data_IF_905236693116
#
_entry.id   IF_905236693116
#
_cell.length_a   1.000
_cell.length_b   1.000
_cell.length_c   1.000
_cell.angle_alpha   90.00
_cell.angle_beta   90.00
_cell.angle_gamma   90.00
#
_symmetry.space_group_name_H-M   'P 1'
#
loop_
_entity.id
_entity.type
_entity.pdbx_description
1 polymer ?
#
# COMPACT_ATOMS: atom_id res chain seq x y z
N UNK A 1 -61.35 17.13 33.28
CA UNK A 1 -61.80 17.24 34.69
C UNK A 1 -61.57 15.52 34.92
N UNK A 2 -60.63 15.40 36.36
CA UNK A 2 -60.64 14.33 37.08
C UNK A 2 -59.90 13.09 36.55
N UNK A 3 -58.38 12.59 36.70
CA UNK A 3 -57.80 12.51 37.90
C UNK A 3 -58.36 10.96 38.79
N UNK A 4 -57.52 10.48 38.91
CA UNK A 4 -57.52 9.59 39.98
C UNK A 4 -56.04 8.26 39.59
N UNK A 5 -55.49 8.54 40.38
CA UNK A 5 -53.76 8.55 40.87
C UNK A 5 -54.33 6.85 41.65
N UNK A 6 -53.37 5.95 41.84
CA UNK A 6 -53.62 4.89 43.02
C UNK A 6 -51.68 4.59 42.90
N UNK A 7 -51.64 4.23 44.23
CA UNK A 7 -50.26 4.46 45.29
C UNK A 7 -49.45 3.28 45.19
N UNK A 8 -48.30 3.88 45.87
CA UNK A 8 -47.51 2.24 46.02
C UNK A 8 -47.80 1.61 47.49
N UNK A 9 -47.24 0.03 48.01
CA UNK A 9 -47.03 -0.77 48.95
C UNK A 9 -45.93 -0.53 48.79
N UNK A 10 -45.61 -0.50 49.83
CA UNK A 10 -43.95 -0.98 50.47
C UNK A 10 -44.12 -2.21 51.80
N UNK A 11 -42.68 -2.72 51.85
CA UNK A 11 -42.45 -4.12 52.28
C UNK A 11 -40.84 -4.59 52.49
N UNK A 12 -40.61 -4.06 53.56
CA UNK A 12 -39.03 -4.41 53.83
C UNK A 12 -39.13 -5.12 55.20
N UNK A 13 -38.33 -6.38 54.81
CA UNK A 13 -37.75 -6.90 55.92
C UNK A 13 -36.55 -7.22 55.73
N UNK A 14 -35.75 -7.32 56.68
CA UNK A 14 -34.30 -7.53 56.99
C UNK A 14 -33.47 -8.93 56.68
N UNK A 15 -32.27 -8.72 56.34
CA UNK A 15 -31.03 -9.80 56.47
C UNK A 15 -31.14 -10.79 57.77
N UNK A 16 -30.95 -11.98 57.02
CA UNK A 16 -29.42 -12.77 58.00
C UNK A 16 -28.39 -13.44 56.84
N UNK A 17 -27.66 -13.40 57.07
CA UNK A 17 -26.33 -14.05 56.22
C UNK A 17 -25.87 -15.18 56.12
N UNK A 18 -25.47 -16.23 55.55
CA UNK A 18 -24.82 -17.30 55.61
C UNK A 18 -24.17 -16.97 54.17
N UNK A 19 -22.25 -17.30 54.76
CA UNK A 19 -20.91 -17.13 54.07
C UNK A 19 -21.11 -18.59 53.39
N UNK A 20 -20.82 -18.70 52.07
CA UNK A 20 -20.31 -19.82 51.25
C UNK A 20 -19.69 -20.02 50.41
N UNK A 21 -18.79 -19.60 50.24
CA UNK A 21 -17.85 -19.12 49.25
C UNK A 21 -18.09 -20.78 48.09
N UNK A 22 -18.34 -20.17 46.40
CA UNK A 22 -18.52 -20.73 45.71
C UNK A 22 -17.28 -20.17 44.44
N UNK A 23 -16.42 -20.67 44.63
CA UNK A 23 -15.28 -20.21 43.43
C UNK A 23 -15.97 -20.54 42.20
N UNK A 24 -16.26 -19.86 42.12
CA UNK A 24 -16.16 -19.37 40.28
C UNK A 24 -14.78 -18.89 39.63
N UNK A 25 -13.96 -19.71 39.08
CA UNK A 25 -12.99 -19.01 38.20
C UNK A 25 -13.16 -19.45 36.37
N UNK A 26 -13.60 -18.46 35.96
CA UNK A 26 -13.50 -18.52 34.01
C UNK A 26 -13.51 -16.99 33.78
N UNK A 27 -12.71 -17.03 32.41
CA UNK A 27 -11.86 -16.85 32.18
C UNK A 27 -11.28 -15.36 31.80
N UNK A 28 -9.91 -14.85 32.18
CA UNK A 28 -9.41 -13.75 31.36
C UNK A 28 -9.47 -13.45 30.24
N UNK A 29 -10.16 -12.79 29.13
CA UNK A 29 -9.57 -13.26 27.10
C UNK A 29 -8.27 -12.61 27.57
N UNK A 30 -7.24 -13.77 27.02
CA UNK A 30 -6.38 -13.76 25.99
C UNK A 30 -6.00 -12.94 25.04
N UNK A 31 -5.72 -11.87 24.65
CA UNK A 31 -5.65 -11.20 23.47
C UNK A 31 -4.47 -11.71 23.04
N UNK A 32 -4.90 -12.69 21.62
CA UNK A 32 -3.44 -12.91 21.18
C UNK A 32 -2.60 -12.40 20.99
N UNK A 33 -1.14 -11.83 22.26
CA UNK A 33 -0.47 -11.45 21.83
C UNK A 33 0.48 -11.83 20.30
N UNK A 34 0.70 -11.36 19.35
CA UNK A 34 1.63 -11.46 18.43
C UNK A 34 3.24 -11.38 19.03
N UNK A 35 3.86 -12.98 19.53
CA UNK A 35 4.79 -13.15 19.26
C UNK A 35 5.73 -12.69 18.20
N UNK A 36 6.35 -11.96 18.14
CA UNK A 36 7.28 -11.61 16.96
C UNK A 36 8.26 -12.83 16.78
N UNK A 37 8.01 -13.69 15.33
CA UNK A 37 9.10 -14.73 15.08
C UNK A 37 10.36 -13.32 14.45
N UNK A 38 11.64 -13.68 14.69
CA UNK A 38 12.74 -12.76 14.28
C UNK A 38 12.91 -13.28 12.75
N UNK A 39 13.54 -12.40 12.01
CA UNK A 39 13.99 -12.40 10.89
C UNK A 39 14.76 -13.29 10.18
N UNK A 40 13.20 -14.34 9.44
CA UNK A 40 14.44 -14.94 8.15
C UNK A 40 13.73 -13.96 7.05
N UNK A 41 15.05 -14.09 6.20
CA UNK A 41 14.68 -13.73 4.77
C UNK A 41 14.59 -15.00 3.71
N UNK A 42 13.16 -15.08 4.14
CA UNK A 42 12.56 -16.07 3.52
C UNK A 42 12.35 -15.42 1.67
N UNK A 43 12.21 -16.49 1.06
CA UNK A 43 11.80 -16.81 -0.44
C UNK A 43 10.38 -15.66 0.13
N UNK A 44 10.01 -15.27 -1.04
CA UNK A 44 8.63 -14.52 -1.09
C UNK A 44 7.31 -15.81 -1.18
N UNK A 45 7.21 -15.94 -0.28
CA UNK A 45 6.16 -17.20 0.32
C UNK A 45 4.33 -16.55 -0.68
N UNK A 46 3.93 -17.88 -1.12
CA UNK A 46 2.91 -17.23 -1.47
C UNK A 46 1.67 -16.72 -0.28
N UNK A 47 0.95 -15.93 -0.20
CA UNK A 47 -0.02 -14.86 0.98
C UNK A 47 -1.60 -14.98 0.20
N UNK A 48 -2.30 -14.95 1.38
CA UNK A 48 -3.69 -14.95 1.05
C UNK A 48 -3.94 -13.68 0.30
N UNK A 49 -4.70 -13.15 -0.13
CA UNK A 49 -5.27 -11.61 -0.88
C UNK A 49 -7.10 -11.80 -0.28
N UNK A 50 -6.63 -11.00 0.03
CA UNK A 50 -8.44 -10.35 1.03
C UNK A 50 -9.39 -9.90 -0.37
N UNK A 51 -9.80 -11.18 -1.09
CA UNK A 51 -11.19 -10.61 -1.87
C UNK A 51 -12.29 -10.59 -0.93
N UNK A 52 -12.69 -9.22 -1.14
CA UNK A 52 -14.02 -8.80 -0.36
C UNK A 52 -15.32 -9.37 -0.80
N UNK A 53 -15.63 -10.21 -0.08
CA UNK A 53 -17.01 -10.95 -0.65
C UNK A 53 -17.00 -11.72 -1.89
N UNK A 54 -16.26 -12.50 -1.94
CA UNK A 54 -15.55 -13.17 -3.06
C UNK A 54 -16.63 -14.62 -2.79
N UNK A 55 -17.11 -15.02 -2.47
CA UNK A 55 -18.26 -15.81 -2.20
C UNK A 55 -19.70 -15.54 -2.16
N UNK A 56 -19.81 -13.94 -2.85
CA UNK A 56 -20.75 -13.28 -3.35
C UNK A 56 -22.19 -13.42 -2.49
N UNK A 57 -22.16 -13.96 -0.56
CA UNK A 57 -22.82 -13.97 -0.01
C UNK A 57 -23.11 -12.71 0.59
N UNK A 58 -23.26 -11.73 0.26
CA UNK A 58 -23.30 -10.23 0.62
C UNK A 58 -23.78 -9.39 -0.41
N UNK A 59 -25.02 -8.21 -0.14
CA UNK A 59 -26.14 -8.74 0.67
C UNK A 59 -26.82 -9.84 0.61
N UNK A 60 -27.55 -10.29 2.17
CA UNK A 60 -27.96 -11.73 1.84
C UNK A 60 -29.10 -12.08 0.64
N UNK A 61 -28.97 -12.62 0.61
CA UNK A 61 -30.26 -13.08 -0.72
C UNK A 61 -31.51 -13.62 -0.12
N UNK A 62 -32.75 -13.28 -0.52
CA UNK A 62 -34.21 -14.20 -0.51
C UNK A 62 -33.61 -15.50 -1.57
N UNK A 63 -33.89 -16.45 -1.43
CA UNK A 63 -34.02 -17.87 -2.21
C UNK A 63 -34.61 -17.95 -2.88
N UNK A 64 -34.89 -18.83 -4.16
CA UNK A 64 -35.77 -18.87 -5.24
C UNK A 64 -36.09 -17.94 -6.22
N UNK A 65 -35.08 -17.15 -6.38
CA UNK A 65 -35.39 -16.22 -7.11
C UNK A 65 -33.77 -15.41 -8.29
N UNK A 66 -33.53 -15.33 -8.74
CA UNK A 66 -32.48 -14.40 -9.42
C UNK A 66 -32.43 -13.08 -8.67
N UNK A 67 -31.38 -12.30 -7.90
CA UNK A 67 -31.20 -11.15 -7.44
C UNK A 67 -30.64 -10.19 -8.50
N UNK A 68 -31.03 -9.04 -8.35
CA UNK A 68 -30.72 -8.01 -9.27
C UNK A 68 -30.10 -6.54 -8.59
N UNK A 69 -29.68 -7.39 -7.05
CA UNK A 69 -29.47 -5.89 -6.02
C UNK A 69 -27.83 -6.06 -5.90
N UNK A 70 -27.33 -5.38 -5.62
CA UNK A 70 -25.60 -4.72 -5.36
C UNK A 70 -24.96 -5.90 -4.98
N UNK A 71 -23.63 -6.20 -5.08
CA UNK A 71 -23.21 -7.13 -5.02
C UNK A 71 -21.90 -6.45 -3.76
N UNK A 72 -21.99 -6.88 -2.62
CA UNK A 72 -21.26 -5.80 -1.48
C UNK A 72 -19.35 -5.86 -1.95
N UNK A 73 -18.90 -4.97 -2.07
CA UNK A 73 -17.43 -4.74 -2.28
C UNK A 73 -17.22 -5.13 -3.72
N UNK A 74 -17.77 -5.31 -4.37
CA UNK A 74 -17.92 -5.27 -5.98
C UNK A 74 -18.82 -4.01 -6.79
N UNK A 75 -18.43 -4.26 -8.01
CA UNK A 75 -18.85 -2.77 -8.73
C UNK A 75 -19.47 -3.24 -10.29
N UNK A 76 -20.11 -2.69 -11.00
CA UNK A 76 -20.39 -2.49 -12.48
C UNK A 76 -20.01 -1.22 -12.80
N UNK A 77 -19.66 -0.75 -14.09
CA UNK A 77 -19.37 0.18 -14.45
C UNK A 77 -18.52 1.40 -13.12
N UNK A 78 -18.65 2.53 -12.93
CA UNK A 78 -18.64 3.38 -12.14
C UNK A 78 -18.98 3.19 -10.30
N UNK A 79 -18.30 3.00 -9.45
CA UNK A 79 -18.68 3.29 -7.71
C UNK A 79 -18.67 4.44 -7.23
N UNK A 80 -18.98 5.51 -8.00
CA UNK A 80 -18.98 7.09 -7.48
C UNK A 80 -20.87 6.96 -7.17
N UNK A 81 -21.17 6.22 -5.70
CA UNK A 81 -22.43 6.11 -5.10
C UNK A 81 -22.70 4.04 -5.11
N UNK A 82 -23.29 4.19 -4.06
CA UNK A 82 -24.00 2.76 -3.88
C UNK A 82 -23.70 1.94 -5.40
N UNK A 83 -22.76 0.87 -5.11
CA UNK A 83 -22.32 0.05 -6.51
C UNK A 83 -23.26 -0.30 -7.58
N UNK A 84 -23.23 -0.02 -8.75
CA UNK A 84 -24.59 -0.40 -9.35
C UNK A 84 -24.64 -1.71 -9.76
N UNK A 85 -25.78 -2.39 -9.89
CA UNK A 85 -26.19 -3.62 -10.07
C UNK A 85 -26.43 -3.98 -11.68
N UNK A 86 -26.82 -3.33 -12.37
CA UNK A 86 -26.96 -3.35 -13.68
C UNK A 86 -26.49 -4.43 -14.69
N UNK A 87 -25.39 -4.62 -14.48
CA UNK A 87 -24.59 -5.70 -15.21
C UNK A 87 -24.60 -6.97 -14.50
N UNK A 88 -25.16 -7.46 -13.71
CA UNK A 88 -24.81 -8.62 -12.73
C UNK A 88 -26.41 -8.96 -12.28
N UNK A 89 -26.30 -10.32 -12.04
CA UNK A 89 -27.37 -11.23 -11.65
C UNK A 89 -26.88 -12.24 -10.23
N UNK A 90 -27.77 -12.15 -9.38
CA UNK A 90 -26.96 -13.22 -8.58
C UNK A 90 -27.95 -14.33 -8.11
N UNK A 91 -27.46 -15.50 -7.74
CA UNK A 91 -28.18 -16.75 -7.44
C UNK A 91 -27.90 -17.50 -6.35
N UNK A 92 -28.52 -17.61 -5.50
CA UNK A 92 -28.12 -17.89 -4.20
C UNK A 92 -28.11 -19.26 -3.17
N UNK A 93 -27.51 -19.99 -3.21
CA UNK A 93 -27.13 -21.21 -2.53
C UNK A 93 -27.29 -22.55 -3.46
N UNK A 94 -28.52 -23.06 -3.60
CA UNK A 94 -28.73 -24.33 -4.25
C UNK A 94 -29.18 -23.78 -5.53
N UNK A 95 -29.88 -22.53 -5.66
CA UNK A 95 -30.59 -22.15 -6.63
C UNK A 95 -29.22 -21.57 -8.01
N UNK A 96 -28.49 -21.46 -7.42
CA UNK A 96 -26.90 -21.43 -8.65
C UNK A 96 -26.68 -22.56 -9.18
N UNK A 97 -27.34 -24.25 -8.73
CA UNK A 97 -26.83 -24.88 -8.94
C UNK A 97 -25.66 -25.75 -9.08
N UNK A 98 -24.76 -24.55 -7.90
CA UNK A 98 -23.50 -24.98 -7.53
C UNK A 98 -23.71 -26.28 -6.67
N UNK A 99 -22.68 -27.00 -6.79
CA UNK A 99 -22.31 -28.78 -6.44
C UNK A 99 -22.03 -28.22 -4.78
N UNK A 100 -21.43 -27.38 -4.25
CA UNK A 100 -21.01 -26.84 -2.89
C UNK A 100 -22.31 -25.77 -2.23
N UNK A 101 -23.54 -25.85 -3.57
CA UNK A 101 -24.37 -24.43 -2.97
C UNK A 101 -23.62 -23.24 -2.41
N UNK A 102 -23.11 -22.72 -3.50
CA UNK A 102 -22.14 -21.54 -3.56
C UNK A 102 -22.64 -20.67 -4.23
N UNK A 103 -23.07 -19.34 -3.76
CA UNK A 103 -23.70 -18.26 -4.66
C UNK A 103 -23.24 -17.99 -5.70
N UNK A 104 -23.65 -17.41 -6.97
CA UNK A 104 -22.78 -16.93 -7.87
C UNK A 104 -23.66 -15.65 -8.58
N UNK A 105 -22.81 -15.09 -9.53
CA UNK A 105 -23.02 -14.05 -10.34
C UNK A 105 -23.02 -14.30 -11.85
N UNK A 106 -24.15 -13.96 -12.50
CA UNK A 106 -24.38 -14.29 -13.61
C UNK A 106 -23.67 -12.67 -14.83
N UNK A 107 -23.18 -12.44 -15.12
CA UNK A 107 -22.42 -11.81 -15.93
C UNK A 107 -23.59 -10.91 -17.50
N UNK A 108 -24.41 -10.30 -17.12
CA UNK A 108 -25.68 -9.93 -17.76
C UNK A 108 -25.61 -9.50 -19.17
N UNK A 109 -24.28 -8.63 -19.46
CA UNK A 109 -24.18 -7.81 -20.61
C UNK A 109 -22.94 -7.87 -21.05
N UNK A 110 -22.83 -8.07 -22.94
CA UNK A 110 -21.61 -7.63 -23.68
C UNK A 110 -21.16 -6.51 -23.42
N UNK A 111 -20.29 -5.90 -22.75
CA UNK A 111 -19.44 -4.57 -22.59
C UNK A 111 -18.41 -4.03 -21.50
N UNK A 112 -17.32 -3.98 -21.73
CA UNK A 112 -16.46 -3.22 -20.91
C UNK A 112 -16.98 -2.36 -19.92
N UNK A 113 -18.34 -1.67 -20.14
CA UNK A 113 -19.02 -1.05 -19.09
C UNK A 113 -20.05 -1.73 -18.41
N UNK A 114 -20.46 -2.62 -18.51
CA UNK A 114 -21.06 -4.06 -17.35
C UNK A 114 -20.01 -5.08 -17.19
N UNK A 115 -18.01 -4.68 -17.12
CA UNK A 115 -17.57 -5.62 -16.49
C UNK A 115 -17.55 -5.74 -15.35
N UNK A 116 -17.95 -6.87 -14.34
CA UNK A 116 -18.05 -6.62 -12.84
C UNK A 116 -16.81 -7.11 -12.76
N UNK A 117 -16.38 -5.97 -11.32
CA UNK A 117 -15.03 -5.81 -11.14
C UNK A 117 -15.22 -5.80 -9.40
N UNK A 118 -13.66 -5.95 -9.23
CA UNK A 118 -13.35 -5.42 -7.53
C UNK A 118 -11.91 -5.11 -7.52
N UNK A 119 -11.35 -4.02 -6.71
CA UNK A 119 -9.82 -4.16 -6.52
C UNK A 119 -9.45 -5.53 -5.26
N UNK A 120 -8.37 -6.07 -5.91
CA UNK A 120 -7.70 -6.84 -4.65
C UNK A 120 -6.83 -5.98 -3.48
N UNK A 121 -7.52 -5.80 -2.73
CA UNK A 121 -6.83 -4.92 -1.74
C UNK A 121 -5.81 -5.69 -0.95
N UNK A 122 -4.49 -4.87 -0.67
CA UNK A 122 -3.45 -4.92 0.55
C UNK A 122 -2.34 -5.96 -0.95
N UNK A 123 -2.97 -5.82 -1.96
CA UNK A 123 -1.92 -6.34 -3.26
C UNK A 123 -1.07 -5.13 -3.68
N UNK A 124 0.17 -5.42 -4.29
CA UNK A 124 1.22 -4.04 -4.40
C UNK A 124 1.90 -4.26 -5.83
N UNK A 125 1.51 -2.80 -6.68
CA UNK A 125 2.23 -3.14 -8.03
C UNK A 125 3.57 -3.78 -7.93
N UNK A 126 3.58 -4.90 -9.15
CA UNK A 126 4.71 -5.63 -9.36
C UNK A 126 4.59 -7.33 -8.41
N UNK A 127 3.36 -7.10 -7.81
CA UNK A 127 3.05 -8.82 -7.08
C UNK A 127 2.61 -9.54 -8.37
N UNK A 128 2.98 -11.08 -8.15
CA UNK A 128 2.61 -11.65 -9.16
C UNK A 128 1.05 -12.29 -8.11
N UNK A 129 -0.38 -11.97 -8.82
CA UNK A 129 -1.40 -12.54 -8.44
C UNK A 129 -1.90 -13.64 -8.90
N UNK A 130 -2.28 -14.55 -8.48
CA UNK A 130 -3.05 -15.87 -9.12
C UNK A 130 -4.47 -15.92 -8.78
N UNK A 131 -5.98 -15.76 -9.07
CA UNK A 131 -7.11 -15.86 -8.88
C UNK A 131 -7.39 -17.16 -9.08
N UNK A 132 -7.77 -17.56 -8.23
CA UNK A 132 -9.10 -19.12 -8.19
C UNK A 132 -10.73 -18.70 -8.17
N UNK A 133 -11.16 -19.00 -8.91
CA UNK A 133 -12.80 -18.96 -9.09
C UNK A 133 -13.72 -20.80 -9.90
N UNK A 134 -14.49 -20.61 -9.88
CA UNK A 134 -15.74 -21.17 -10.22
C UNK A 134 -16.54 -20.64 -11.58
N UNK A 135 -16.83 -21.45 -12.57
CA UNK A 135 -17.66 -21.04 -13.38
C UNK A 135 -18.31 -21.96 -14.51
N UNK A 136 -19.56 -21.83 -14.96
CA UNK A 136 -20.61 -22.26 -15.70
C UNK A 136 -21.68 -21.58 -16.56
N UNK A 137 -22.26 -21.93 -17.18
CA UNK A 137 -23.02 -21.71 -18.12
C UNK A 137 -23.97 -21.29 -17.84
N UNK A 138 -24.79 -20.02 -17.96
CA UNK A 138 -26.35 -19.54 -17.43
C UNK A 138 -27.16 -20.67 -17.55
N UNK A 139 -27.78 -20.75 -15.78
CA UNK A 139 -28.69 -21.61 -15.77
C UNK A 139 -30.16 -20.97 -16.14
N UNK A 140 -30.63 -19.57 -16.07
CA UNK A 140 -31.45 -19.03 -15.99
C UNK A 140 -32.92 -19.91 -16.71
N UNK A 141 -34.19 -19.26 -16.27
CA UNK A 141 -35.18 -19.94 -17.00
C UNK A 141 -35.53 -19.55 -18.63
N UNK A 142 -34.78 -18.21 -19.12
CA UNK A 142 -34.69 -18.00 -20.18
C UNK A 142 -33.86 -17.94 -21.38
N UNK A 143 -32.49 -18.76 -20.42
CA UNK A 143 -31.57 -18.91 -21.64
C UNK A 143 -32.18 -20.54 -22.40
N UNK A 144 -31.88 -20.24 -24.06
CA UNK A 144 -32.25 -21.72 -24.61
C UNK A 144 -31.00 -22.52 -24.77
N UNK A 145 -31.71 -24.03 -25.43
CA UNK A 145 -30.64 -25.08 -25.45
C UNK A 145 -29.24 -24.03 -26.59
N UNK A 146 -29.99 -23.58 -27.23
CA UNK A 146 -28.92 -23.34 -28.32
C UNK A 146 -28.15 -21.98 -27.69
N UNK A 147 -28.31 -20.95 -26.62
CA UNK A 147 -27.33 -20.14 -25.98
C UNK A 147 -26.17 -20.68 -25.34
N UNK A 148 -26.36 -22.19 -25.34
CA UNK A 148 -25.49 -22.87 -24.01
C UNK A 148 -24.66 -24.17 -24.47
N UNK A 149 -25.31 -24.24 -25.57
CA UNK A 149 -24.93 -25.87 -26.57
C UNK A 149 -23.53 -26.37 -26.60
N UNK A 150 -22.56 -24.74 -26.85
CA UNK A 150 -21.29 -24.25 -27.00
C UNK A 150 -20.50 -23.71 -25.67
N UNK A 151 -21.10 -23.58 -24.60
CA UNK A 151 -20.78 -22.67 -23.34
C UNK A 151 -20.67 -21.65 -23.73
N UNK A 152 -20.43 -20.49 -23.11
CA UNK A 152 -20.92 -18.92 -23.36
C UNK A 152 -19.39 -18.33 -23.00
N UNK A 153 -19.00 -18.17 -23.87
CA UNK A 153 -17.55 -16.68 -23.48
C UNK A 153 -17.84 -15.53 -22.40
N UNK A 154 -16.74 -15.85 -22.12
CA UNK A 154 -16.51 -14.24 -21.33
C UNK A 154 -14.80 -14.13 -21.21
N UNK A 155 -14.43 -12.73 -20.41
CA UNK A 155 -13.07 -12.70 -20.08
C UNK A 155 -12.38 -12.21 -18.82
N UNK A 156 -11.59 -12.66 -18.09
CA UNK A 156 -11.00 -12.52 -17.02
C UNK A 156 -9.81 -11.36 -17.34
N UNK A 157 -9.86 -10.54 -16.27
CA UNK A 157 -8.63 -9.47 -16.47
C UNK A 157 -8.39 -9.01 -15.02
N UNK A 158 -7.14 -9.07 -14.92
CA UNK A 158 -6.19 -8.23 -13.53
C UNK A 158 -5.31 -7.07 -14.15
N UNK A 159 -5.62 -5.60 -13.55
CA UNK A 159 -4.69 -4.65 -14.10
C UNK A 159 -3.12 -5.26 -14.25
N UNK A 160 -2.68 -4.65 -15.73
CA UNK A 160 -1.34 -5.16 -15.52
C UNK A 160 -1.32 -6.13 -15.89
N UNK A 161 -1.77 -7.22 -16.12
CA UNK A 161 -2.08 -8.73 -17.36
C UNK A 161 -2.66 -8.76 -18.53
N UNK A 162 -2.58 -9.72 -19.02
CA UNK A 162 -3.57 -10.27 -20.05
C UNK A 162 -4.81 -10.05 -20.12
N UNK A 163 -5.31 -10.06 -21.26
CA UNK A 163 -7.31 -10.31 -21.16
C UNK A 163 -7.08 -12.27 -21.29
N UNK A 164 -8.29 -12.62 -20.45
CA UNK A 164 -7.57 -13.94 -20.46
C UNK A 164 -9.40 -14.36 -21.35
N UNK A 165 -9.52 -14.79 -22.28
CA UNK A 165 -10.21 -15.50 -23.00
C UNK A 165 -10.90 -16.60 -22.61
N UNK A 166 -12.11 -17.34 -21.79
CA UNK A 166 -12.73 -18.25 -21.28
C UNK A 166 -13.87 -18.48 -22.28
N UNK A 167 -14.09 -19.57 -22.40
CA UNK A 167 -15.88 -20.42 -22.28
C UNK A 167 -16.56 -20.90 -21.17
N UNK A 168 -17.32 -21.12 -20.78
CA UNK A 168 -17.71 -22.03 -19.59
C UNK A 168 -17.95 -23.77 -20.25
N UNK A 169 -17.87 -24.58 -19.89
CA UNK A 169 -18.94 -25.89 -19.92
C UNK A 169 -20.03 -25.62 -21.03
N UNK A 170 -20.55 -26.36 -22.18
CA UNK A 170 -21.59 -26.45 -22.41
C UNK A 170 -22.49 -27.14 -21.77
N UNK A 171 -23.62 -27.05 -22.07
CA UNK A 171 -25.09 -27.47 -21.49
C UNK A 171 -25.80 -28.22 -22.15
N UNK A 172 -25.69 -29.53 -22.49
CA UNK A 172 -26.31 -29.98 -23.46
C UNK A 172 -28.15 -30.23 -22.80
N UNK A 173 -28.26 -30.46 -21.83
CA UNK A 173 -29.52 -30.89 -21.13
C UNK A 173 -29.90 -29.68 -20.72
N UNK A 174 -29.55 -28.52 -20.79
CA UNK A 174 -30.89 -27.06 -20.85
C UNK A 174 -31.93 -27.21 -21.57
N UNK A 175 -32.98 -27.05 -20.95
CA UNK A 175 -34.37 -27.14 -21.20
C UNK A 175 -35.17 -25.65 -21.09
N UNK A 176 -35.82 -24.84 -21.65
CA UNK A 176 -36.75 -23.75 -22.19
C UNK A 176 -37.22 -23.51 -20.93
N UNK A 177 -37.76 -22.28 -20.25
CA UNK A 177 -38.56 -22.42 -19.19
C UNK A 177 -37.97 -23.01 -17.80
N UNK A 178 -37.02 -23.61 -17.66
CA UNK A 178 -36.81 -24.04 -16.29
C UNK A 178 -35.14 -23.66 -15.83
N UNK A 179 -35.31 -23.40 -14.91
CA UNK A 179 -34.21 -23.11 -13.84
C UNK A 179 -32.75 -24.21 -14.06
N UNK A 180 -31.83 -24.34 -14.77
CA UNK A 180 -31.02 -25.08 -14.78
C UNK A 180 -29.93 -25.53 -13.65
N UNK A 181 -29.11 -26.41 -13.85
CA UNK A 181 -28.23 -26.96 -12.67
C UNK A 181 -27.26 -26.37 -13.06
N UNK A 182 -26.40 -25.74 -14.04
CA UNK A 182 -25.06 -25.57 -14.18
C UNK A 182 -24.27 -26.52 -14.85
N UNK A 183 -23.27 -26.04 -15.53
CA UNK A 183 -22.05 -27.37 -15.61
C UNK A 183 -20.92 -26.91 -15.12
N UNK A 184 -20.80 -27.07 -13.75
CA UNK A 184 -19.74 -26.13 -13.18
C UNK A 184 -18.16 -26.82 -13.27
N UNK A 185 -17.44 -25.91 -13.31
CA UNK A 185 -15.99 -26.34 -13.47
C UNK A 185 -14.93 -25.38 -11.83
N UNK A 186 -14.77 -26.47 -11.27
CA UNK A 186 -13.92 -25.12 -10.29
C UNK A 186 -12.74 -25.00 -10.16
N UNK A 187 -12.16 -24.65 -9.65
CA UNK A 187 -10.94 -23.75 -9.26
C UNK A 187 -10.23 -23.93 -10.84
N UNK A 188 -11.05 -23.00 -11.40
CA UNK A 188 -10.12 -22.38 -12.51
C UNK A 188 -9.26 -21.41 -12.00
N UNK A 189 -8.10 -20.83 -12.66
CA UNK A 189 -7.27 -19.94 -12.17
C UNK A 189 -6.70 -18.87 -13.29
N UNK A 190 -6.38 -18.09 -12.94
CA UNK A 190 -5.94 -16.74 -13.74
C UNK A 190 -4.92 -16.08 -13.12
N UNK A 191 -3.47 -16.02 -13.61
CA UNK A 191 -2.19 -15.63 -12.82
C UNK A 191 -1.93 -14.28 -14.07
N UNK A 192 -1.58 -13.39 -12.92
CA UNK A 192 -1.02 -11.92 -13.65
C UNK A 192 0.00 -11.10 -12.52
N UNK A 193 0.52 -9.94 -13.33
CA UNK A 193 1.98 -9.47 -12.65
C UNK A 193 0.98 -8.10 -12.20
N UNK A 194 0.25 -7.77 -11.20
CA UNK A 194 -0.13 -6.00 -10.72
C UNK A 194 0.88 -5.08 -11.40
N UNK A 195 0.09 -3.88 -12.27
CA UNK A 195 0.39 -2.85 -12.80
C UNK A 195 0.37 -1.68 -11.96
N UNK A 196 -0.28 -1.86 -10.35
CA UNK A 196 -1.06 -1.02 -10.23
C UNK A 196 -1.19 -1.10 -8.30
N UNK A 197 -1.10 -0.36 -7.46
CA UNK A 197 -1.60 -1.14 -6.32
C UNK A 197 -3.03 -1.28 -6.30
N UNK A 198 -3.26 -2.43 -5.66
CA UNK A 198 -4.82 -3.17 -5.66
C UNK A 198 -5.56 -2.54 -6.88
N UNK A 199 -4.81 -3.86 -7.49
CA UNK A 199 -5.47 -3.76 -9.13
C UNK A 199 -6.85 -4.15 -9.42
N UNK A 200 -7.13 -3.84 -10.31
CA UNK A 200 -8.13 -3.99 -10.10
C UNK A 200 -8.82 -5.46 -10.96
N UNK A 201 -9.85 -6.47 -10.44
CA UNK A 201 -9.90 -7.62 -11.46
C UNK A 201 -11.41 -7.50 -11.95
N UNK A 202 -12.00 -7.82 -12.89
CA UNK A 202 -13.11 -7.71 -13.76
C UNK A 202 -13.16 -8.88 -14.47
N UNK A 203 -14.58 -9.48 -14.58
CA UNK A 203 -14.80 -10.33 -15.38
C UNK A 203 -16.38 -10.24 -16.32
N UNK A 204 -16.23 -10.17 -17.36
CA UNK A 204 -17.43 -9.40 -18.40
C UNK A 204 -17.44 -10.80 -19.13
N UNK A 205 -18.61 -10.81 -19.37
CA UNK A 205 -19.66 -11.33 -20.55
C UNK A 205 -18.88 -10.83 -22.21
N UNK A 206 -19.10 -11.91 -22.92
CA UNK A 206 -18.96 -11.84 -24.64
C UNK A 206 -19.80 -12.70 -25.17
N UNK A 207 -20.97 -12.61 -24.36
CA UNK A 207 -22.16 -13.42 -24.71
C UNK A 207 -22.57 -12.66 -25.80
N UNK A 208 -22.89 -12.77 -27.15
CA UNK A 208 -23.32 -12.12 -28.01
C UNK A 208 -24.76 -11.82 -27.83
N UNK A 209 -25.44 -10.82 -28.22
CA UNK A 209 -26.91 -10.34 -27.84
C UNK A 209 -27.94 -11.49 -28.02
N UNK A 210 -28.22 -12.10 -29.80
CA UNK A 210 -29.19 -13.20 -29.87
C UNK A 210 -28.67 -14.64 -29.13
N UNK A 211 -27.80 -15.16 -28.46
CA UNK A 211 -27.21 -15.94 -27.35
C UNK A 211 -28.14 -15.21 -26.20
N UNK A 212 -27.43 -13.80 -25.45
CA UNK A 212 -27.65 -13.46 -24.09
C UNK A 212 -29.02 -12.63 -23.81
N UNK A 213 -30.08 -13.37 -24.45
CA UNK A 213 -31.42 -13.40 -23.96
C UNK A 213 -32.02 -11.92 -23.58
N UNK A 214 -31.32 -10.93 -24.02
CA UNK A 214 -31.81 -9.65 -23.63
C UNK A 214 -31.09 -9.25 -22.17
N UNK A 215 -29.76 -10.04 -21.59
CA UNK A 215 -29.24 -9.84 -20.62
C UNK A 215 -29.99 -10.63 -19.31
N UNK A 216 -30.82 -11.94 -19.45
CA UNK A 216 -31.17 -13.04 -19.22
C UNK A 216 -30.75 -14.00 -18.93
N UNK A 217 -29.38 -14.22 -19.85
CA UNK A 217 -28.48 -15.37 -20.07
C UNK A 217 -27.11 -14.86 -20.58
N UNK A 218 -26.22 -15.39 -19.07
CA UNK A 218 -24.88 -14.96 -19.62
C UNK A 218 -24.48 -15.89 -18.41
N UNK A 219 -22.73 -16.28 -18.38
CA UNK A 219 -22.09 -17.05 -17.81
C UNK A 219 -22.14 -16.45 -16.57
N UNK A 220 -21.86 -17.60 -15.42
CA UNK A 220 -21.76 -17.50 -14.11
C UNK A 220 -20.18 -17.44 -13.48
N UNK A 221 -20.16 -16.96 -12.34
CA UNK A 221 -19.16 -16.92 -11.34
C UNK A 221 -19.45 -16.95 -10.28
N UNK A 222 -18.14 -17.78 -9.38
CA UNK A 222 -18.92 -17.98 -7.75
C UNK A 222 -17.08 -18.70 -7.28
N UNK A 223 -16.90 -18.56 -6.00
CA UNK A 223 -16.19 -18.84 -5.21
C UNK A 223 -14.77 -17.68 -5.63
N UNK A 224 -14.28 -16.50 -5.58
CA UNK A 224 -13.64 -16.19 -6.38
C UNK A 224 -12.08 -15.77 -4.96
N UNK A 225 -11.13 -16.54 -5.08
CA UNK A 225 -10.31 -16.21 -4.01
C UNK A 225 -9.06 -15.83 -4.56
N UNK A 226 -8.43 -15.43 -4.11
CA UNK A 226 -6.67 -15.24 -4.80
C UNK A 226 -5.29 -15.05 -3.81
N UNK A 227 -4.62 -15.22 -4.33
CA UNK A 227 -3.22 -15.14 -3.73
C UNK A 227 -2.30 -14.69 -4.58
N UNK A 228 -1.05 -13.70 -3.50
CA UNK A 228 -0.09 -13.28 -4.39
C UNK A 228 1.32 -13.65 -3.74
N UNK A 229 2.27 -13.19 -4.51
CA UNK A 229 3.83 -13.32 -4.15
C UNK A 229 4.39 -11.93 -4.58
N UNK A 230 4.24 -11.40 -3.05
CA UNK A 230 4.44 -9.60 -3.07
C UNK A 230 5.83 -9.14 -3.95
N UNK A 231 6.39 -8.63 -4.30
CA UNK A 231 7.32 -8.01 -5.03
C UNK A 231 8.65 -7.60 -4.18
N UNK A 232 9.85 -7.96 -3.95
CA UNK A 232 10.73 -7.69 -3.34
C UNK A 232 11.08 -6.03 -2.89
N UNK A 233 11.22 -5.81 -1.90
CA UNK A 233 11.84 -3.96 -1.36
C UNK A 233 12.53 -3.30 -2.81
N UNK A 234 12.20 -2.67 -3.52
CA UNK A 234 13.57 -1.92 -4.29
C UNK A 234 13.73 -0.77 -3.17
N UNK A 235 14.97 -0.80 -3.37
CA UNK A 235 15.68 0.36 -2.35
C UNK A 235 16.87 0.79 -3.30
N UNK A 236 17.13 1.12 -4.69
CA UNK A 236 17.65 1.98 -5.26
C UNK A 236 17.20 2.55 -6.02
N UNK A 237 15.62 3.08 -5.55
CA UNK A 237 14.47 4.37 -5.46
C UNK A 237 15.29 5.64 -4.69
N UNK A 238 16.11 6.67 -5.45
CA UNK A 238 15.98 7.79 -4.84
C UNK A 238 15.25 8.51 -3.66
N UNK A 239 15.30 8.91 -3.05
CA UNK A 239 14.06 9.63 -2.05
C UNK A 239 14.06 10.92 -2.77
N UNK A 240 14.06 11.37 -4.00
CA UNK A 240 14.11 12.53 -4.59
C UNK A 240 12.87 11.88 -5.90
N UNK A 241 12.87 10.48 -6.14
CA UNK A 241 11.72 9.96 -7.15
C UNK A 241 11.32 8.68 -6.42
N UNK A 242 10.55 9.36 -5.40
CA UNK A 242 9.50 8.49 -4.89
C UNK A 242 8.44 7.53 -5.52
N UNK A 243 7.89 6.44 -5.58
CA UNK A 243 6.30 6.38 -6.04
C UNK A 243 5.47 7.00 -6.08
N UNK A 244 4.89 7.43 -7.02
CA UNK A 244 3.73 8.13 -6.85
C UNK A 244 2.33 7.34 -5.79
N UNK A 245 1.45 8.47 -4.81
CA UNK A 245 0.72 8.00 -4.48
C UNK A 245 -0.34 8.15 -4.83
N UNK A 246 -1.21 6.86 -4.68
CA UNK A 246 -2.70 6.13 -5.53
C UNK A 246 -3.93 6.38 -4.85
N UNK A 247 -4.95 6.72 -4.38
CA UNK A 247 -5.95 6.64 -4.04
C UNK A 247 -6.62 6.37 -4.82
N UNK A 248 -8.04 5.59 -4.23
CA UNK A 248 -9.34 4.73 -4.28
C UNK A 248 -10.42 4.97 -3.89
N UNK A 249 -11.49 5.30 -4.16
CA UNK A 249 -12.76 4.74 -3.38
C UNK A 249 -13.66 3.37 -4.08
N UNK A 250 -13.62 2.59 -2.94
CA UNK A 250 -14.57 1.57 -3.53
C UNK A 250 -13.56 0.76 -4.26
N UNK A 251 -13.88 0.78 -5.59
CA UNK A 251 -13.44 0.12 -6.71
C UNK A 251 -12.32 1.21 -7.63
N UNK A 252 -12.68 2.14 -7.67
CA UNK A 252 -12.47 3.50 -9.13
C UNK A 252 -11.11 3.94 -8.53
N UNK A 253 -10.74 4.03 -9.18
CA UNK A 253 -9.30 5.29 -8.73
C UNK A 253 -9.55 6.71 -8.77
N UNK A 254 -9.33 7.20 -7.93
CA UNK A 254 -9.49 8.74 -7.78
C UNK A 254 -8.08 9.53 -7.53
N UNK A 255 -8.22 10.91 -7.52
CA UNK A 255 -7.19 11.61 -7.73
C UNK A 255 -6.88 11.64 -6.28
N UNK A 256 -5.61 11.98 -5.92
CA UNK A 256 -4.82 11.55 -4.39
C UNK A 256 -5.75 13.03 -4.20
N UNK A 257 -5.83 14.17 -4.17
CA UNK A 257 -6.33 15.23 -3.49
C UNK A 257 -7.19 14.91 -3.14
N UNK A 258 -8.60 14.63 -3.99
CA UNK A 258 -9.88 14.12 -3.04
C UNK A 258 -9.60 13.19 -1.56
N UNK A 259 -8.82 12.06 -1.84
CA UNK A 259 -8.77 11.49 -0.64
C UNK A 259 -7.75 12.05 0.70
N UNK A 260 -7.28 12.87 -0.19
CA UNK A 260 -6.67 14.02 1.49
C UNK A 260 -7.55 15.01 1.70
N UNK A 261 -8.39 15.50 0.64
CA UNK A 261 -9.49 16.15 1.28
C UNK A 261 -10.23 15.44 2.35
N UNK A 262 -10.64 14.26 2.03
CA UNK A 262 -11.50 13.20 2.46
C UNK A 262 -10.42 13.16 4.34
N UNK A 263 -9.33 12.23 4.19
CA UNK A 263 -8.62 12.56 5.55
C UNK A 263 -8.27 13.49 6.19
N UNK A 264 -8.06 14.86 5.65
CA UNK A 264 -7.53 15.75 6.40
C UNK A 264 -8.46 16.76 6.97
N UNK A 265 -9.77 16.15 6.81
CA UNK A 265 -11.11 16.82 6.56
C UNK A 265 -11.87 16.58 8.74
N UNK A 266 -10.98 15.50 9.34
CA UNK A 266 -11.21 15.31 10.60
C UNK A 266 -10.00 14.54 11.10
N UNK A 267 -9.23 15.00 12.62
CA UNK A 267 -8.77 13.79 13.49
C UNK A 267 -9.50 12.75 13.28
N UNK A 268 -9.00 11.68 13.12
CA UNK A 268 -9.14 9.95 12.83
C UNK A 268 -10.13 9.57 11.77
N UNK A 269 -10.33 10.91 11.03
CA UNK A 269 -11.22 10.07 9.37
C UNK A 269 -10.85 8.96 8.80
N UNK A 270 -9.23 9.05 8.65
CA UNK A 270 -8.09 8.20 8.38
C UNK A 270 -7.68 7.41 9.49
N UNK A 271 -7.32 6.20 9.21
CA UNK A 271 -6.19 5.77 10.06
C UNK A 271 -4.83 5.04 8.87
N UNK A 272 -3.82 6.01 9.31
CA UNK A 272 -2.34 5.51 8.88
C UNK A 272 -2.09 4.16 9.03
N UNK A 273 -2.09 3.33 8.28
CA UNK A 273 -1.15 1.94 8.28
C UNK A 273 0.02 1.51 7.67
N UNK A 274 1.00 1.64 8.56
CA UNK A 274 2.40 1.42 7.78
C UNK A 274 2.50 -0.21 7.37
N UNK A 275 2.85 -0.16 5.97
CA UNK A 275 3.81 -1.70 5.43
C UNK A 275 4.94 -1.80 5.64
N UNK A 276 5.50 -2.44 6.85
CA UNK A 276 6.43 -2.58 7.94
C UNK A 276 7.70 -3.34 7.09
N UNK A 277 7.17 -4.38 5.99
CA UNK A 277 8.07 -5.45 4.91
C UNK A 277 8.12 -4.27 3.75
N UNK A 278 7.84 -3.35 3.82
CA UNK A 278 8.46 -1.97 3.00
C UNK A 278 9.11 -0.78 3.38
N UNK A 279 8.71 -0.49 4.56
CA UNK A 279 9.36 0.61 5.34
C UNK A 279 10.83 0.24 5.59
N UNK A 280 11.50 0.95 5.66
CA UNK A 280 12.95 0.78 6.21
C UNK A 280 13.84 1.86 6.64
N UNK A 281 14.47 1.74 7.58
CA UNK A 281 15.54 2.88 8.37
C UNK A 281 17.01 2.20 7.12
N UNK A 282 17.77 3.61 6.55
CA UNK A 282 18.70 3.31 5.52
C UNK A 282 19.66 4.87 5.60
N UNK A 283 21.19 4.59 5.75
CA UNK A 283 22.00 5.78 5.18
C UNK A 283 22.11 6.54 3.84
N UNK A 284 21.87 7.45 3.55
CA UNK A 284 21.93 8.42 2.48
C UNK A 284 23.57 8.00 1.97
N UNK A 285 23.94 8.44 0.58
CA UNK A 285 25.10 8.22 0.12
C UNK A 285 25.81 9.19 0.73
N UNK A 286 27.31 8.84 1.01
CA UNK A 286 28.05 10.11 1.41
C UNK A 286 28.06 11.39 1.00
N UNK A 287 27.84 12.51 1.40
CA UNK A 287 28.45 13.72 0.89
C UNK A 287 29.26 14.39 1.22
N UNK A 288 30.34 15.27 0.61
CA UNK A 288 31.52 16.01 1.21
C UNK A 288 30.50 17.43 1.89
N UNK A 289 30.88 17.53 2.84
CA UNK A 289 29.86 18.59 3.79
C UNK A 289 31.00 19.94 4.25
N UNK A 290 30.82 20.82 3.83
CA UNK A 290 32.03 22.42 3.67
C UNK A 290 33.09 21.96 3.15
N UNK A 291 34.24 22.65 3.05
CA UNK A 291 34.97 23.04 2.12
C UNK A 291 35.93 21.75 2.09
N UNK A 292 37.12 21.13 1.69
CA UNK A 292 38.37 20.39 1.62
C UNK A 292 39.45 21.24 1.86
N UNK A 293 39.74 20.91 2.90
CA UNK A 293 40.97 21.73 3.59
C UNK A 293 42.48 21.24 3.02
N UNK A 294 43.28 21.93 2.83
CA UNK A 294 44.42 21.77 1.69
C UNK A 294 45.54 22.12 2.83
N UNK A 295 46.26 21.08 3.55
CA UNK A 295 47.46 21.40 4.49
C UNK A 295 49.01 22.40 3.95
N UNK A 296 48.81 23.29 3.30
CA UNK A 296 50.49 23.62 2.61
C UNK A 296 51.39 23.92 3.27
N UNK A 297 51.42 23.89 4.63
CA UNK A 297 52.34 24.16 5.56
C UNK A 297 53.29 22.89 5.92
N UNK A 298 54.85 23.31 6.63
CA UNK A 298 55.71 22.44 6.72
C UNK A 298 55.07 21.45 8.16
N UNK A 299 53.89 21.90 8.72
CA UNK A 299 53.60 21.02 10.36
C UNK A 299 52.31 20.58 9.95
N UNK A 300 52.05 19.37 10.64
CA UNK A 300 50.41 18.71 11.01
C UNK A 300 49.91 19.92 11.68
N UNK A 301 48.24 20.25 11.08
CA UNK A 301 47.58 21.19 11.23
C UNK A 301 46.35 20.51 11.92
N UNK A 302 45.90 20.44 13.81
CA UNK A 302 44.94 20.34 14.08
C UNK A 302 43.71 21.51 14.24
N UNK A 303 42.87 21.39 13.31
CA UNK A 303 41.53 21.89 13.25
C UNK A 303 40.58 21.83 13.58
N UNK A 304 39.71 22.15 14.65
CA UNK A 304 38.45 22.02 15.15
C UNK A 304 37.58 22.83 14.05
N UNK A 305 36.10 22.35 13.21
CA UNK A 305 35.21 22.84 12.75
C UNK A 305 33.73 22.45 12.81
N UNK A 306 33.02 22.94 13.16
CA UNK A 306 31.52 23.13 12.60
C UNK A 306 30.97 22.36 11.42
N UNK A 307 30.41 21.28 11.88
CA UNK A 307 29.46 20.86 11.05
C UNK A 307 27.81 21.07 10.43
N UNK A 308 27.19 21.39 9.83
CA UNK A 308 25.28 21.20 9.75
C UNK A 308 25.68 20.65 8.80
N UNK A 309 24.48 19.63 8.52
CA UNK A 309 23.48 19.53 7.61
C UNK A 309 21.77 19.65 7.88
N UNK A 310 21.29 19.77 6.39
CA UNK A 310 20.04 19.98 7.10
C UNK A 310 19.08 18.81 5.84
N UNK A 311 18.65 17.88 6.80
CA UNK A 311 17.82 16.79 5.33
C UNK A 311 16.29 17.12 5.76
N UNK A 312 15.87 17.98 4.30
CA UNK A 312 14.81 17.95 3.86
C UNK A 312 13.68 16.40 3.90
N UNK A 313 12.57 16.36 4.37
CA UNK A 313 11.85 15.34 3.99
C UNK A 313 11.27 15.41 2.78
N UNK A 314 10.40 13.94 2.43
CA UNK A 314 10.35 13.54 0.49
C UNK A 314 8.79 13.18 0.67
N UNK A 315 7.52 13.07 -0.13
CA UNK A 315 6.54 12.79 -0.24
C UNK A 315 6.29 13.45 -1.59
N UNK A 316 5.08 12.85 -2.05
CA UNK A 316 4.31 13.69 -3.33
C UNK A 316 2.78 14.45 -3.03
N UNK A 317 2.53 14.30 -1.54
CA UNK A 317 0.63 14.38 -1.35
C UNK A 317 0.81 15.81 -1.49
N UNK A 318 -0.33 16.49 -1.84
CA UNK A 318 -0.65 17.66 -1.95
C UNK A 318 -0.21 18.36 -0.26
N UNK A 319 -0.14 19.78 -0.54
CA UNK A 319 0.24 20.50 0.60
C UNK A 319 -0.66 20.82 1.36
N UNK A 320 -2.14 20.44 1.39
CA UNK A 320 -3.27 20.14 2.26
C UNK A 320 -3.10 18.97 2.87
N UNK A 321 -1.78 17.99 2.70
CA UNK A 321 -2.22 16.54 3.41
C UNK A 321 -1.13 17.07 4.77
N UNK A 322 -0.33 18.19 4.48
CA UNK A 322 0.29 18.60 5.79
C UNK A 322 1.93 17.39 5.80
N UNK A 323 2.08 16.59 5.15
CA UNK A 323 3.07 15.96 4.80
C UNK A 323 3.74 15.64 3.51
N UNK A 324 5.09 15.69 3.63
CA UNK A 324 5.83 15.81 4.96
C UNK A 324 6.04 17.04 5.48
N UNK A 325 5.35 16.94 6.51
CA UNK A 325 5.27 18.19 7.23
C UNK A 325 4.87 19.78 6.60
N UNK A 326 4.82 20.46 7.78
CA UNK A 326 3.80 22.16 7.71
C UNK A 326 4.65 22.51 8.46
N UNK A 327 4.69 24.06 8.34
CA UNK A 327 5.70 25.20 9.29
C UNK A 327 4.00 25.42 9.89
N UNK A 328 3.74 25.14 11.48
CA UNK A 328 2.21 25.22 11.85
C UNK A 328 2.02 24.27 12.84
N UNK A 329 0.91 23.93 13.04
CA UNK A 329 0.19 22.97 13.75
C UNK A 329 0.06 21.91 12.54
N UNK A 330 -0.12 20.57 13.24
CA UNK A 330 0.11 18.98 12.55
C UNK A 330 -1.18 19.49 12.15
N UNK A 331 -0.88 19.04 10.58
CA UNK A 331 -2.46 18.61 10.02
C UNK A 331 -3.11 17.40 10.59
N UNK A 332 -4.57 17.24 10.50
CA UNK A 332 -5.15 16.02 10.64
C UNK A 332 -4.10 14.49 10.07
N UNK A 333 -3.79 14.90 8.91
CA UNK A 333 -3.08 13.65 8.40
C UNK A 333 -2.12 13.42 8.83
N UNK A 334 -1.32 14.55 9.51
CA UNK A 334 -0.05 13.97 10.19
C UNK A 334 -0.29 13.52 11.61
N UNK A 335 -1.64 14.02 12.41
CA UNK A 335 -1.77 13.13 13.31
C UNK A 335 -2.18 11.63 13.01
N UNK A 336 -2.86 11.49 12.45
CA UNK A 336 -2.91 9.95 11.63
C UNK A 336 -1.59 9.13 11.20
N UNK A 337 -0.97 10.13 10.56
CA UNK A 337 0.22 9.52 10.32
C UNK A 337 1.45 8.68 11.29
N UNK A 338 1.47 9.93 12.42
CA UNK A 338 2.11 9.26 13.91
C UNK A 338 1.38 8.76 14.40
N UNK A 339 0.27 8.44 14.68
CA UNK A 339 -0.44 7.61 15.13
C UNK A 339 -0.29 6.23 14.84
N UNK A 340 0.10 5.60 13.60
CA UNK A 340 0.10 4.92 12.55
C UNK A 340 1.55 4.30 12.81
N UNK A 341 2.68 4.92 12.75
CA UNK A 341 4.10 4.83 13.02
C UNK A 341 4.05 4.44 14.38
N UNK A 342 3.93 5.25 15.71
CA UNK A 342 4.07 5.09 16.51
C UNK A 342 5.55 6.65 16.79
N UNK A 343 5.42 7.28 15.80
CA UNK A 343 6.85 7.83 15.62
C UNK A 343 5.95 9.50 15.43
N UNK A 344 7.28 10.56 15.58
CA UNK A 344 6.89 11.93 15.15
C UNK A 344 8.20 12.63 14.46
N UNK A 345 8.02 12.10 13.30
CA UNK A 345 8.79 12.56 11.89
C UNK A 345 9.48 14.10 12.68
N UNK A 346 10.88 14.16 12.44
CA UNK A 346 11.80 15.21 12.39
C UNK A 346 11.52 15.61 10.79
N UNK A 347 10.47 16.62 10.52
CA UNK A 347 10.38 16.74 9.11
C UNK A 347 11.34 17.59 8.78
N UNK A 348 12.05 18.73 8.94
CA UNK A 348 12.93 19.20 8.92
C UNK A 348 14.59 19.11 9.72
N UNK A 349 15.49 18.01 9.82
CA UNK A 349 15.95 17.64 11.19
C UNK A 349 17.64 18.10 10.20
N UNK A 350 17.65 18.75 11.27
CA UNK A 350 19.25 19.85 11.44
C UNK A 350 20.00 19.19 12.05
N UNK A 351 21.53 18.61 11.60
CA UNK A 351 22.12 18.17 12.95
C UNK A 351 23.69 18.66 12.77
N UNK A 352 24.25 19.58 13.95
CA UNK A 352 25.31 20.77 13.85
C UNK A 352 26.20 19.03 14.53
N UNK A 353 27.49 19.13 14.08
CA UNK A 353 28.19 18.42 14.54
C UNK A 353 29.35 18.93 14.73
N UNK A 354 30.97 18.97 15.37
CA UNK A 354 31.45 19.48 15.63
C UNK A 354 32.89 18.13 15.13
N UNK A 355 34.00 18.35 14.03
CA UNK A 355 34.93 17.56 14.36
C UNK A 355 36.38 18.18 14.22
N UNK A 356 37.13 17.35 14.85
CA UNK A 356 38.64 17.57 14.86
C UNK A 356 39.48 17.11 14.12
N UNK A 357 39.78 17.68 12.90
CA UNK A 357 40.67 17.00 12.01
C UNK A 357 42.06 17.55 12.18
N UNK A 358 43.07 16.29 12.10
CA UNK A 358 44.71 16.60 11.81
C UNK A 358 44.53 15.87 10.52
N UNK A 359 45.63 17.01 10.18
CA UNK A 359 45.99 16.95 8.77
C UNK A 359 47.41 16.68 8.42
N UNK A 360 48.35 16.17 8.17
CA UNK A 360 49.77 16.09 7.62
C UNK A 360 49.93 16.84 6.65
N UNK A 361 51.24 17.25 6.84
CA UNK A 361 51.91 18.16 5.66
C UNK A 361 51.53 17.92 3.95
N UNK A 362 51.32 18.34 2.60
CA UNK A 362 50.91 17.83 2.08
C UNK A 362 49.42 17.24 1.31
N UNK A 363 48.29 16.80 2.74
CA UNK A 363 47.37 16.42 2.46
C UNK A 363 46.05 16.97 2.31
N UNK A 364 45.07 16.81 1.88
CA UNK A 364 43.87 17.41 1.86
C UNK A 364 43.08 17.04 2.90
N UNK A 365 42.10 17.39 3.44
CA UNK A 365 41.25 16.15 4.63
C UNK A 365 39.55 16.89 3.93
N UNK A 366 38.56 16.37 3.87
CA UNK A 366 37.33 16.71 4.12
C UNK A 366 36.28 15.61 4.53
N UNK A 367 35.14 16.49 4.96
CA UNK A 367 34.30 15.65 5.64
C UNK A 367 32.95 15.10 5.56
N UNK A 368 32.79 13.68 5.46
CA UNK A 368 31.73 13.37 4.56
C UNK A 368 30.52 12.73 5.61
N UNK A 369 29.21 13.53 5.14
CA UNK A 369 28.20 13.11 5.97
C UNK A 369 27.17 11.69 5.28
N UNK A 370 26.63 11.17 6.15
CA UNK A 370 25.91 10.36 5.64
C UNK A 370 24.56 10.43 6.70
N UNK A 371 23.35 10.97 6.17
CA UNK A 371 22.23 10.97 6.86
C UNK A 371 21.42 9.59 6.82
N UNK A 372 21.16 9.72 8.24
CA UNK A 372 20.21 8.19 8.40
C UNK A 372 18.70 8.44 7.96
N UNK A 373 17.97 7.95 7.49
CA UNK A 373 16.63 8.04 6.69
C UNK A 373 15.87 7.17 7.26
N UNK A 374 14.28 7.27 7.03
CA UNK A 374 13.31 6.40 7.45
C UNK A 374 12.73 6.45 6.25
N UNK A 375 12.31 5.26 5.11
CA UNK A 375 11.75 5.43 4.23
C UNK A 375 10.36 4.79 4.56
N UNK A 376 9.21 5.56 4.54
CA UNK A 376 7.88 4.43 5.59
C UNK A 376 6.84 4.58 3.89
N UNK A 377 6.24 3.26 3.51
CA UNK A 377 5.08 3.26 2.44
C UNK A 377 3.95 2.65 3.71
N UNK A 378 3.19 3.08 3.12
CA UNK A 378 1.47 2.70 3.79
C UNK A 378 0.29 3.40 2.91
N UNK A 379 -0.43 2.90 3.88
CA UNK A 379 -1.94 3.15 3.55
C UNK A 379 -3.11 4.46 4.97
N UNK A 380 -3.26 5.56 4.13
CA UNK A 380 -4.32 6.19 4.90
C UNK A 380 -5.92 5.45 4.39
N UNK A 381 -6.65 4.64 5.30
CA UNK A 381 -7.90 4.07 5.08
C UNK A 381 -9.07 5.00 5.87
N UNK A 382 -10.00 4.97 5.68
CA UNK A 382 -11.29 5.35 6.96
C UNK A 382 -11.32 5.01 7.62
N UNK A 383 -11.42 5.56 8.67
CA UNK A 383 -11.96 5.09 9.87
C UNK A 383 -12.83 5.95 10.85
N UNK A 384 -14.19 5.51 11.34
CA UNK A 384 -14.37 3.78 11.10
C UNK A 384 -14.47 3.46 10.06
N UNK A 385 -14.03 2.11 9.30
CA UNK A 385 -14.45 1.37 8.50
C UNK A 385 -16.03 1.36 7.65
N UNK A 386 -16.43 1.92 6.57
CA UNK A 386 -17.70 2.14 5.81
C UNK A 386 -18.23 0.61 6.07
N UNK A 387 -19.75 0.51 6.19
CA UNK A 387 -20.43 -0.74 6.40
C UNK A 387 -20.46 -1.31 5.04
N UNK A 388 -20.42 -0.49 3.72
CA UNK A 388 -20.19 -0.51 2.14
C UNK A 388 -18.94 -0.54 1.92
N UNK A 389 -17.80 -1.76 1.20
CA UNK A 389 -16.83 -1.56 1.20
C UNK A 389 -16.39 -0.55 -0.26
N UNK A 390 -17.38 -0.59 -1.05
CA UNK A 390 -17.53 0.41 -2.05
C UNK A 390 -17.43 2.18 -1.60
N UNK A 391 -17.65 2.15 -0.79
CA UNK A 391 -17.77 3.59 -0.14
C UNK A 391 -16.28 3.84 0.48
N UNK A 392 -15.35 3.12 0.43
CA UNK A 392 -14.38 3.46 1.77
C UNK A 392 -13.08 4.21 0.88
N UNK A 393 -12.51 5.21 1.51
CA UNK A 393 -11.58 5.49 0.93
C UNK A 393 -10.14 5.13 1.20
N UNK A 394 -9.39 4.85 0.20
CA UNK A 394 -7.95 4.60 0.82
C UNK A 394 -7.10 4.82 -0.26
N UNK A 395 -5.81 5.79 0.63
CA UNK A 395 -4.65 6.10 -0.06
C UNK A 395 -3.55 5.54 0.02
N UNK A 396 -2.96 5.13 -0.51
CA UNK A 396 -1.45 4.48 -0.69
C UNK A 396 -0.50 6.01 -0.71
N UNK A 397 0.46 5.82 -0.08
CA UNK A 397 1.50 7.33 -0.14
C UNK A 397 3.26 6.20 0.36
N UNK A 398 3.79 7.07 0.03
CA UNK A 398 5.53 6.94 0.35
C UNK A 398 5.72 8.00 0.80
N UNK A 399 6.46 8.48 2.07
CA UNK A 399 7.46 9.29 2.94
C UNK A 399 9.11 9.23 3.04
N UNK A 400 10.04 9.97 2.73
CA UNK A 400 11.25 9.95 3.31
C UNK A 400 11.59 11.20 3.90
N UNK A 401 11.85 10.69 4.99
CA UNK A 401 12.41 11.78 6.27
C UNK A 401 13.53 10.94 6.98
N UNK A 402 14.01 12.04 7.77
CA UNK A 402 15.30 11.62 8.94
C UNK A 402 14.41 10.86 9.44
N UNK A 403 15.30 9.31 10.07
CA UNK A 403 15.25 8.66 10.92
C UNK A 403 15.19 8.98 12.40
N UNK A 404 14.55 8.37 13.03
CA UNK A 404 15.13 8.96 14.28
C UNK A 404 15.48 7.41 15.08
N UNK A 405 15.99 6.29 14.60
CA UNK A 405 16.48 5.20 14.83
C UNK A 405 17.79 4.96 14.28
N UNK A 406 17.96 6.06 13.20
CA UNK A 406 19.22 5.88 12.81
C UNK A 406 20.07 7.36 12.91
N UNK A 407 21.14 7.02 13.80
CA UNK A 407 21.78 8.54 14.06
C UNK A 407 23.29 9.13 12.46
N UNK A 408 23.03 9.86 12.35
CA UNK A 408 23.61 10.94 11.14
C UNK A 408 25.70 10.16 11.47
N UNK A 409 26.35 9.59 10.20
CA UNK A 409 27.20 9.67 10.47
C UNK A 409 27.81 10.70 9.91
N UNK A 410 29.01 10.54 10.48
CA UNK A 410 30.08 12.06 10.29
C UNK A 410 31.25 11.14 9.72
N UNK A 411 32.06 10.86 8.74
CA UNK A 411 33.73 10.69 8.58
C UNK A 411 34.40 11.53 8.02
N UNK A 412 35.72 11.67 9.38
CA UNK A 412 36.93 12.62 8.49
C UNK A 412 37.69 11.81 7.26
N UNK A 413 38.12 12.43 6.44
CA UNK A 413 38.87 11.42 5.21
C UNK A 413 40.04 12.50 4.86
N UNK A 414 41.26 11.93 4.98
CA UNK A 414 42.29 12.61 4.26
C UNK A 414 42.61 11.77 3.48
N UNK A 415 43.48 12.79 2.36
CA UNK A 415 44.57 11.85 1.04
C UNK A 415 45.56 12.73 0.69
N UNK A 416 46.85 12.82 -0.27
CA UNK A 416 47.04 13.03 -1.09
C UNK A 416 46.33 14.56 -1.61
N UNK A 417 47.26 15.35 -1.59
CA UNK A 417 47.16 16.42 -2.53
C UNK A 417 47.07 15.98 -3.84
N UNK A 418 46.24 16.50 -4.98
CA UNK A 418 46.31 16.93 -6.45
C UNK A 418 47.42 17.69 -6.47
N UNK A 419 47.98 17.38 -8.22
CA UNK A 419 49.28 18.26 -9.02
C UNK A 419 48.83 19.62 -8.43
N UNK A 420 47.49 20.16 -9.19
CA UNK A 420 46.90 21.21 -9.10
C UNK A 420 46.75 22.08 -7.59
N UNK A 421 46.65 21.38 -6.90
CA UNK A 421 46.72 21.89 -5.33
C UNK A 421 47.82 21.77 -4.75
N UNK A 422 49.22 20.95 -4.92
CA UNK A 422 50.33 21.28 -4.63
C UNK A 422 50.93 22.74 -5.06
N UNK A 423 50.44 23.07 -6.88
CA UNK A 423 50.97 24.04 -7.33
C UNK A 423 50.35 25.54 -6.62
N UNK A 424 49.31 25.15 -6.18
CA UNK A 424 48.53 26.39 -5.82
C UNK A 424 49.38 26.64 -4.24
N UNK A 425 49.40 25.76 -3.30
CA UNK A 425 50.07 25.93 -2.32
C UNK A 425 51.90 26.12 -2.25
N UNK A 426 52.19 26.12 -3.80
CA UNK A 426 53.71 27.02 -3.85
C UNK A 426 53.74 28.35 -4.61
N UNK A 427 52.56 28.30 -4.96
CA UNK A 427 52.19 29.82 -5.88
C UNK A 427 52.31 30.91 -4.60
N UNK A 428 51.07 30.78 -3.92
CA UNK A 428 50.69 31.14 -2.61
C UNK A 428 51.57 31.45 -1.45
N UNK A 429 53.27 31.07 -1.71
CA UNK A 429 54.25 31.54 -0.82
C UNK A 429 54.81 32.61 -1.36
N UNK A 430 54.25 33.90 -0.78
CA UNK A 430 55.22 34.92 -0.94
C UNK A 430 56.93 34.74 -0.35
N UNK A 431 57.24 33.88 -1.25
CA UNK A 431 58.71 34.27 -1.78
C UNK A 431 58.72 35.23 -2.60
N UNK A 432 59.22 36.49 -2.65
CA UNK A 432 59.77 37.23 -3.64
C UNK A 432 60.77 36.19 -4.61
N UNK A 433 60.42 36.40 -5.71
CA UNK A 433 61.11 35.55 -7.04
C UNK A 433 62.71 35.54 -6.70
N UNK A 434 63.57 35.28 -6.02
CA UNK A 434 64.95 35.88 -6.24
C UNK A 434 65.49 35.44 -7.33
N UNK A 435 66.34 36.95 -7.71
CA UNK A 435 66.24 37.53 -9.21
C UNK A 435 67.44 36.46 -9.96
N UNK A 436 68.01 35.07 -9.00
CA UNK A 436 68.53 34.39 -9.66
C UNK A 436 68.63 32.57 -9.79
N UNK A 437 68.68 31.99 -10.35
CA UNK A 437 68.32 30.60 -10.48
C UNK A 437 67.23 30.06 -10.66
N UNK A 438 66.06 30.44 -11.66
CA UNK A 438 65.04 29.88 -12.02
C UNK A 438 65.06 28.41 -12.60
N UNK A 439 66.21 28.52 -13.54
CA UNK A 439 66.44 26.77 -13.92
C UNK A 439 67.69 26.29 -12.98
N UNK A 440 68.13 26.40 -11.86
CA UNK A 440 69.11 26.05 -11.05
C UNK A 440 68.52 25.04 -9.74
N UNK A 441 68.80 23.57 -9.81
CA UNK A 441 68.24 22.75 -8.53
C UNK A 441 69.63 23.50 -7.43
N UNK A 442 69.00 23.43 -6.27
CA UNK A 442 69.90 24.08 -4.91
C UNK A 442 71.07 23.20 -4.29
N UNK A 443 71.44 22.40 -5.35
CA UNK A 443 72.57 21.51 -4.87
C UNK A 443 74.04 21.62 -5.68
N UNK A 444 73.80 22.99 -6.69
CA UNK A 444 75.11 23.19 -7.79
C UNK A 444 75.96 24.00 -6.87
N UNK A 445 76.09 24.77 -5.98
CA UNK A 445 77.04 25.03 -5.44
C UNK A 445 77.46 24.87 -3.91
N UNK A 446 78.00 23.50 -3.88
CA UNK A 446 78.80 23.07 -2.97
C UNK A 446 80.21 24.40 -2.68
N UNK A 447 80.67 25.40 -2.28
CA UNK A 447 81.81 25.80 -2.43
C UNK A 447 82.54 24.79 -1.17
N UNK A 448 83.64 24.84 -1.95
CA UNK A 448 85.00 23.39 -1.45
C UNK A 448 85.05 22.02 -2.03
#
# INVERSE_FOLDING_TARGET
MNVMQTRAGIGMVRAAGLAAALCLGLPAAVQPAYAGAPGGSGSAGSRPVAVVNGDFALPALPGGSVNWGPVQGWSVGSTAGSGTAAGVGRYAGADSGHPDGKTAVMLRFPAAAYGFKQRLRGVRAGARVTVTFDDSPGIAAACTPASVAQGQSYTVEGAGGEVSERTTAPDPDKKLNTLGKGVWRTGQTYTFTASEHEPLLTFTSKVPAPANVGGNCGPLIADVRAVQVPPPVDKTIPKTALPPSQAFYGNDARPVAEAVNYCSGAPGRCVFTPEREYSYAYYEAAQVNGDTYINCTRNALTRTRPVAFAGRSYGDLPATAGLPGTTGTPSNMAHQFAAGTATSPAWAARSDHTVTEVLQPSEAAWIETQAGRRRTDGWFTSDPAPADPNTEWRLYTVLDYPATELSDRVYQRTGPMTASEKQRCQADRPTASTPVGVNNPAGTNRSS
#
